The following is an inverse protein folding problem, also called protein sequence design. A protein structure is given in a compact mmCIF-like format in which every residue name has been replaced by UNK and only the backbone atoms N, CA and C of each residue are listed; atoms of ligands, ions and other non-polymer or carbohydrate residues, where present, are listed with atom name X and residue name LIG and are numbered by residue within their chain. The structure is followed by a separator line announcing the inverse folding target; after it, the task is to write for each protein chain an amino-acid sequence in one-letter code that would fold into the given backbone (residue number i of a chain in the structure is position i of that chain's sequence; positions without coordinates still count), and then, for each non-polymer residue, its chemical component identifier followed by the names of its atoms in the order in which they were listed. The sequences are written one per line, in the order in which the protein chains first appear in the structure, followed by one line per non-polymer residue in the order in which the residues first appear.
data_IF_348085846553
#
_entry.id   IF_348085846553
#
_cell.length_a   1.000
_cell.length_b   1.000
_cell.length_c   1.000
_cell.angle_alpha   90.00
_cell.angle_beta   90.00
_cell.angle_gamma   90.00
#
_symmetry.space_group_name_H-M   'P 1'
#
loop_
_entity.id
_entity.type
_entity.pdbx_description
1 polymer ?
#
# COMPACT_ATOMS: atom_id res chain seq x y z
N UNK A 1 -62.24 17.79 6.72
CA UNK A 1 -61.00 18.55 6.82
C UNK A 1 -60.36 17.37 7.19
N UNK A 2 -59.34 16.75 6.47
CA UNK A 2 -58.63 15.71 6.34
C UNK A 2 -57.40 15.97 6.93
N UNK A 3 -56.80 15.30 7.78
CA UNK A 3 -55.31 15.86 8.73
C UNK A 3 -54.28 14.94 7.74
N UNK A 4 -53.47 15.50 7.02
CA UNK A 4 -52.48 14.64 6.02
C UNK A 4 -50.92 15.01 7.23
N UNK A 5 -51.47 13.96 8.27
CA UNK A 5 -49.60 13.70 9.12
C UNK A 5 -48.62 12.55 7.91
N UNK A 6 -47.48 13.75 6.87
CA UNK A 6 -46.52 12.81 6.63
C UNK A 6 -45.77 13.07 7.70
N UNK A 7 -45.50 11.50 7.57
CA UNK A 7 -44.41 11.15 8.75
C UNK A 7 -42.87 11.57 7.52
N UNK A 8 -41.91 11.75 8.60
CA UNK A 8 -40.61 12.40 8.10
C UNK A 8 -39.75 11.60 6.99
N UNK A 9 -39.60 11.58 5.92
CA UNK A 9 -38.22 10.42 4.88
C UNK A 9 -37.49 10.81 5.39
N UNK A 10 -37.01 9.24 5.76
CA UNK A 10 -35.48 8.88 5.87
C UNK A 10 -34.49 9.50 5.45
N UNK A 11 -33.54 10.46 5.93
CA UNK A 11 -32.48 11.12 5.27
C UNK A 11 -31.85 9.71 4.94
N UNK A 12 -30.86 9.69 4.17
CA UNK A 12 -29.92 8.90 3.32
C UNK A 12 -29.20 7.74 4.95
N UNK A 13 -29.02 6.77 5.02
CA UNK A 13 -28.69 5.65 6.05
C UNK A 13 -26.90 6.08 5.56
N UNK A 14 -26.38 6.78 6.15
CA UNK A 14 -25.09 6.85 6.18
C UNK A 14 -24.58 5.39 6.57
N UNK A 15 -23.88 4.93 5.50
CA UNK A 15 -23.04 3.50 5.81
C UNK A 15 -22.17 3.41 7.20
N UNK A 16 -22.53 2.73 8.21
CA UNK A 16 -21.52 2.25 9.40
C UNK A 16 -20.10 1.89 8.91
N UNK A 17 -19.14 2.66 8.71
CA UNK A 17 -17.97 2.12 8.73
C UNK A 17 -17.66 1.08 9.34
N UNK A 18 -17.33 -0.21 8.44
CA UNK A 18 -16.85 -1.64 8.87
C UNK A 18 -15.76 -1.72 8.33
N UNK A 19 -14.62 -2.19 9.40
CA UNK A 19 -12.75 -1.93 9.38
C UNK A 19 -12.86 -3.49 8.33
N UNK A 20 -13.77 -4.65 8.50
CA UNK A 20 -13.34 -6.31 7.58
C UNK A 20 -14.19 -6.09 6.65
N UNK A 21 -14.59 -5.67 6.25
CA UNK A 21 -15.40 -5.15 5.16
C UNK A 21 -14.74 -4.40 4.37
N UNK A 22 -14.42 -3.36 4.37
CA UNK A 22 -13.66 -2.06 3.86
C UNK A 22 -11.98 -2.93 3.43
N UNK A 23 -11.03 -3.91 4.48
CA UNK A 23 -10.28 -4.11 4.26
C UNK A 23 -10.06 -5.46 3.87
N UNK A 24 -11.74 -6.70 3.32
CA UNK A 24 -11.80 -7.02 2.28
C UNK A 24 -11.98 -6.75 0.93
N UNK A 25 -12.35 -5.60 0.95
CA UNK A 25 -12.74 -4.88 -0.66
C UNK A 25 -11.55 -4.65 -1.02
N UNK A 26 -10.16 -4.31 0.08
CA UNK A 26 -9.33 -3.56 -0.33
C UNK A 26 -8.42 -4.78 -0.72
N UNK A 27 -8.18 -5.92 -0.36
CA UNK A 27 -7.60 -7.43 -0.78
C UNK A 27 -7.64 -7.59 -1.66
N UNK A 28 -9.59 -7.53 -2.35
CA UNK A 28 -9.93 -7.89 -3.45
C UNK A 28 -9.41 -7.51 -4.57
N UNK A 29 -9.47 -5.71 -3.81
CA UNK A 29 -8.88 -4.88 -5.64
C UNK A 29 -6.98 -5.18 -5.62
N UNK A 30 -6.78 -4.88 -4.87
CA UNK A 30 -5.10 -6.00 -5.15
C UNK A 30 -4.86 -6.60 -5.55
N UNK A 31 -5.65 -7.64 -5.52
CA UNK A 31 -6.04 -9.25 -6.28
C UNK A 31 -6.11 -8.96 -7.46
N UNK A 32 -7.52 -8.22 -7.89
CA UNK A 32 -7.79 -7.63 -9.34
C UNK A 32 -6.70 -7.31 -9.91
N UNK A 33 -5.91 -6.30 -9.73
CA UNK A 33 -4.46 -5.21 -9.82
C UNK A 33 -3.65 -6.26 -10.62
N UNK A 34 -3.14 -7.84 -9.23
CA UNK A 34 -2.20 -8.07 -9.58
C UNK A 34 -2.33 -8.99 -10.63
N UNK A 35 -4.23 -10.07 -10.40
CA UNK A 35 -4.07 -10.54 -11.64
C UNK A 35 -4.97 -10.09 -13.29
N UNK A 36 -4.43 -8.98 -13.29
CA UNK A 36 -5.13 -8.03 -14.71
C UNK A 36 -3.51 -7.67 -15.24
N UNK A 37 -2.52 -8.13 -14.33
CA UNK A 37 -0.97 -7.18 -14.73
C UNK A 37 -0.42 -8.54 -15.02
N UNK A 38 0.50 -9.03 -13.97
CA UNK A 38 1.84 -9.69 -13.65
C UNK A 38 1.60 -11.07 -13.25
N UNK A 39 0.15 -11.40 -12.35
CA UNK A 39 -0.06 -12.62 -11.87
C UNK A 39 -1.49 -13.64 -12.50
N UNK A 40 -1.35 -14.96 -12.13
CA UNK A 40 -2.73 -15.60 -12.59
C UNK A 40 -2.84 -16.28 -11.38
N UNK A 41 -4.39 -15.81 -11.29
CA UNK A 41 -5.02 -16.55 -9.66
C UNK A 41 -4.38 -16.12 -8.55
N UNK A 42 -3.78 -15.31 -8.57
CA UNK A 42 -3.30 -14.61 -6.94
C UNK A 42 -4.22 -14.75 -5.91
N UNK A 43 -4.69 -14.86 -4.96
CA UNK A 43 -5.42 -14.62 -3.68
C UNK A 43 -4.98 -13.99 -2.62
N UNK A 44 -5.16 -12.49 -2.71
CA UNK A 44 -5.07 -11.63 -1.33
C UNK A 44 -5.71 -11.96 -0.75
N UNK A 45 -5.38 -11.84 0.79
CA UNK A 45 -6.40 -11.90 1.94
C UNK A 45 -6.32 -10.98 2.55
N UNK A 46 -7.46 -10.61 3.64
CA UNK A 46 -8.23 -9.92 4.69
C UNK A 46 -8.07 -10.93 5.83
N UNK A 47 -7.10 -10.68 7.24
CA UNK A 47 -7.85 -11.02 8.43
C UNK A 47 -7.91 -10.19 9.09
N UNK A 48 -8.93 -10.07 10.43
CA UNK A 48 -9.16 -9.63 11.09
C UNK A 48 -7.79 -9.90 12.48
N UNK A 49 -7.00 -9.06 13.06
CA UNK A 49 -6.23 -9.55 14.35
C UNK A 49 -6.63 -9.50 15.41
N UNK A 50 -6.65 -10.23 16.16
CA UNK A 50 -7.69 -11.21 17.72
C UNK A 50 -7.11 -9.83 19.19
N UNK A 51 -5.83 -9.09 18.61
CA UNK A 51 -5.44 -8.24 19.70
C UNK A 51 -5.95 -6.73 19.81
N UNK A 52 -6.79 -6.35 20.48
CA UNK A 52 -7.06 -5.36 21.29
C UNK A 52 -7.45 -4.27 20.63
N UNK A 53 -7.20 -3.67 19.34
CA UNK A 53 -7.51 -2.90 18.64
C UNK A 53 -8.17 -3.62 17.39
N UNK A 54 -9.13 -2.58 16.86
CA UNK A 54 -9.77 -3.24 15.41
C UNK A 54 -8.89 -2.74 14.19
N UNK A 55 -8.39 -3.94 13.72
CA UNK A 55 -7.02 -3.92 12.67
C UNK A 55 -7.39 -4.88 12.67
N UNK A 56 -7.08 -4.68 10.96
CA UNK A 56 -6.86 -6.11 10.28
C UNK A 56 -5.38 -5.89 9.01
N UNK A 57 -5.15 -7.20 8.67
CA UNK A 57 -3.85 -7.64 8.04
C UNK A 57 -4.76 -8.11 6.94
N UNK A 58 -3.98 -7.26 5.63
CA UNK A 58 -3.53 -7.55 4.08
C UNK A 58 -2.77 -8.07 3.54
N UNK A 59 -2.60 -9.37 3.21
CA UNK A 59 -1.65 -10.08 2.45
C UNK A 59 -1.80 -11.13 1.90
N UNK A 60 -0.36 -12.01 1.57
CA UNK A 60 -0.68 -13.23 0.64
C UNK A 60 0.02 -14.27 1.67
N UNK A 61 -0.20 -15.12 1.57
CA UNK A 61 -0.25 -16.41 2.36
C UNK A 61 -0.75 -16.49 3.35
N UNK A 62 -1.16 -15.32 4.17
CA UNK A 62 -1.73 -15.21 5.41
C UNK A 62 -3.09 -16.11 6.00
N UNK A 63 -3.08 -16.38 7.49
CA UNK A 63 -4.00 -16.65 8.28
C UNK A 63 -4.36 -15.88 9.50
N UNK A 64 -5.24 -15.98 9.74
CA UNK A 64 -6.26 -15.40 11.35
C UNK A 64 -4.80 -15.63 12.55
N UNK A 65 -4.26 -17.06 12.48
CA UNK A 65 -2.67 -17.74 13.46
C UNK A 65 -1.21 -17.15 12.50
N UNK A 66 -1.65 -16.72 11.56
CA UNK A 66 -0.26 -16.34 11.09
C UNK A 66 -0.53 -15.05 10.19
N UNK A 67 0.19 -14.17 10.73
CA UNK A 67 -0.66 -12.58 9.91
C UNK A 67 1.02 -12.43 9.23
N UNK A 68 2.29 -12.48 9.32
CA UNK A 68 3.37 -12.12 8.98
C UNK A 68 3.55 -12.58 8.01
N UNK A 69 4.57 -11.62 7.20
CA UNK A 69 5.43 -11.81 6.06
C UNK A 69 6.11 -12.74 5.80
N UNK A 70 5.48 -14.10 6.00
CA UNK A 70 6.32 -15.24 4.89
C UNK A 70 6.19 -15.79 4.18
N UNK A 71 5.31 -15.75 3.16
CA UNK A 71 5.54 -16.16 1.49
C UNK A 71 5.30 -14.62 0.68
N UNK A 72 6.39 -14.44 -0.24
CA UNK A 72 6.23 -13.76 -1.53
C UNK A 72 5.04 -14.27 -2.63
N UNK A 73 4.41 -13.26 -3.52
CA UNK A 73 4.17 -13.81 -4.17
C UNK A 73 4.47 -14.19 -5.58
N UNK A 74 4.62 -14.90 -6.47
CA UNK A 74 4.89 -15.62 -7.24
C UNK A 74 4.74 -14.41 -8.69
N UNK A 75 5.69 -13.60 -9.20
CA UNK A 75 5.09 -13.02 -10.29
C UNK A 75 5.58 -13.21 -12.16
N UNK A 76 4.70 -14.27 -12.28
CA UNK A 76 4.59 -14.96 -13.63
C UNK A 76 3.32 -15.11 -14.22
N UNK A 77 2.31 -15.28 -15.03
CA UNK A 77 1.65 -15.46 -16.59
C UNK A 77 1.73 -16.95 -16.30
N UNK A 78 0.63 -17.82 -16.20
CA UNK A 78 0.46 -19.39 -16.02
C UNK A 78 1.08 -20.02 -15.16
N UNK A 79 1.77 -21.53 -15.84
CA UNK A 79 2.92 -21.95 -15.00
C UNK A 79 4.12 -21.43 -15.03
N UNK A 80 5.04 -20.68 -16.07
CA UNK A 80 5.92 -20.36 -16.07
C UNK A 80 6.88 -20.28 -14.50
N UNK A 81 7.96 -20.71 -14.38
CA UNK A 81 8.68 -20.09 -13.22
C UNK A 81 8.95 -18.87 -13.15
N UNK A 82 8.57 -18.85 -11.84
CA UNK A 82 8.61 -16.83 -11.64
C UNK A 82 10.24 -16.34 -11.48
N UNK A 83 10.36 -15.28 -12.19
CA UNK A 83 11.79 -14.73 -12.05
C UNK A 83 11.97 -13.33 -10.75
N UNK A 84 10.75 -13.08 -10.24
CA UNK A 84 10.72 -12.50 -9.01
C UNK A 84 9.41 -12.99 -8.25
N UNK A 85 9.54 -12.31 -6.98
CA UNK A 85 8.60 -12.58 -6.12
C UNK A 85 7.90 -10.97 -5.40
N UNK A 86 6.91 -10.86 -5.13
CA UNK A 86 6.51 -9.96 -4.83
C UNK A 86 5.87 -10.19 -3.06
N UNK A 87 6.84 -9.56 -1.96
CA UNK A 87 6.41 -10.03 -0.86
C UNK A 87 5.27 -8.86 -0.49
N UNK A 88 4.10 -8.74 -0.07
CA UNK A 88 3.15 -7.98 0.10
C UNK A 88 2.38 -8.02 1.47
N UNK A 89 2.76 -6.40 2.52
CA UNK A 89 1.67 -6.88 3.92
C UNK A 89 1.89 -5.09 4.21
N UNK A 90 0.07 -5.16 4.62
CA UNK A 90 -0.61 -4.39 4.91
C UNK A 90 -0.86 -4.56 6.60
N UNK A 91 -0.96 -3.59 7.35
CA UNK A 91 -1.69 -3.31 8.52
C UNK A 91 -2.66 -2.07 8.43
N UNK A 92 -4.28 -2.24 8.58
CA UNK A 92 -4.97 -1.16 8.55
C UNK A 92 -5.75 -1.05 9.70
N UNK A 93 -6.02 -0.24 10.15
CA UNK A 93 -7.29 0.53 10.98
C UNK A 93 -8.22 1.39 10.36
N UNK A 94 -9.09 1.86 11.14
CA UNK A 94 -9.86 3.01 11.06
C UNK A 94 -9.40 4.40 11.22
N UNK A 95 -9.23 5.20 10.42
CA UNK A 95 -8.79 6.47 10.96
C UNK A 95 -9.42 7.14 11.85
N UNK A 96 -9.04 8.12 12.30
CA UNK A 96 -9.06 9.10 14.04
C UNK A 96 -10.66 9.23 14.00
N UNK A 97 -11.35 9.30 12.79
CA UNK A 97 -13.18 9.64 12.61
C UNK A 97 -14.35 8.15 12.82
N UNK A 98 -13.34 6.95 12.58
CA UNK A 98 -14.15 5.92 12.03
C UNK A 98 -15.00 6.07 10.78
N UNK A 99 -14.29 6.69 9.86
CA UNK A 99 -15.18 6.87 8.84
C UNK A 99 -14.62 6.13 7.69
N UNK A 100 -13.05 6.08 7.79
CA UNK A 100 -12.30 5.29 6.39
C UNK A 100 -11.16 4.55 6.78
N UNK A 101 -11.34 3.47 6.10
CA UNK A 101 -9.63 2.84 5.91
C UNK A 101 -8.92 3.39 6.38
N UNK A 102 -7.27 3.23 7.25
CA UNK A 102 -6.41 3.56 7.17
C UNK A 102 -4.98 3.00 7.27
N UNK A 103 -4.36 3.07 6.13
CA UNK A 103 -3.16 2.14 6.21
C UNK A 103 -1.96 3.03 7.48
N UNK A 104 -2.02 1.81 8.37
CA UNK A 104 -1.11 1.90 9.46
C UNK A 104 0.74 1.99 9.36
N UNK A 105 0.27 0.51 8.59
CA UNK A 105 1.85 0.68 7.78
C UNK A 105 1.69 -0.52 6.70
N UNK A 106 2.86 -0.54 5.60
CA UNK A 106 2.75 -1.61 4.46
C UNK A 106 3.96 -1.33 4.08
N UNK A 107 4.55 -2.82 3.49
CA UNK A 107 5.52 -3.30 3.17
C UNK A 107 5.50 -4.26 2.13
N UNK A 108 6.60 -3.47 1.17
CA UNK A 108 6.42 -4.48 -0.06
C UNK A 108 7.91 -4.56 -0.31
N UNK A 109 8.35 -6.17 -1.39
CA UNK A 109 9.82 -6.24 -1.39
C UNK A 109 9.56 -7.44 -2.69
N UNK A 110 10.40 -6.84 -3.33
CA UNK A 110 10.67 -7.71 -5.20
C UNK A 110 11.69 -9.05 -4.01
N UNK A 111 11.79 -10.05 -4.58
CA UNK A 111 13.14 -10.83 -4.50
C UNK A 111 13.10 -11.83 -5.41
N UNK A 112 13.74 -12.84 -5.34
CA UNK A 112 14.33 -13.83 -6.53
C UNK A 112 13.71 -14.96 -5.92
N UNK A 113 13.80 -15.08 -4.71
CA UNK A 113 13.10 -16.43 -5.03
C UNK A 113 11.81 -16.17 -3.54
N UNK A 114 10.99 -17.01 -2.94
CA UNK A 114 9.75 -16.81 -2.75
C UNK A 114 9.84 -16.34 -0.91
N UNK A 115 10.85 -16.74 -0.68
CA UNK A 115 10.96 -16.20 1.06
C UNK A 115 11.37 -14.49 0.99
N UNK A 116 10.58 -13.88 1.48
CA UNK A 116 10.66 -12.22 1.88
C UNK A 116 11.76 -11.84 2.07
N UNK A 117 12.51 -12.51 3.29
CA UNK A 117 13.60 -11.94 4.01
C UNK A 117 14.74 -11.39 3.34
N UNK A 118 15.05 -12.15 2.24
CA UNK A 118 16.20 -11.86 1.33
C UNK A 118 15.80 -11.01 0.08
N UNK A 119 15.22 -9.60 0.33
CA UNK A 119 14.64 -8.66 -0.61
C UNK A 119 16.24 -7.81 -1.99
N UNK A 120 15.93 -8.02 -2.92
CA UNK A 120 16.69 -7.19 -3.77
C UNK A 120 16.60 -5.63 -3.17
N UNK A 121 14.98 -4.89 -2.89
CA UNK A 121 14.81 -3.68 -2.22
C UNK A 121 13.36 -4.06 -1.38
N UNK A 122 12.96 -2.99 -1.08
CA UNK A 122 12.00 -2.84 -0.17
C UNK A 122 11.46 -1.58 0.26
N UNK A 123 10.04 -1.13 -0.15
CA UNK A 123 10.01 0.02 0.26
C UNK A 123 8.60 -0.32 1.83
N UNK A 124 8.73 0.64 2.15
CA UNK A 124 8.08 0.37 3.97
C UNK A 124 7.15 1.73 3.87
N UNK A 125 6.38 1.67 4.68
CA UNK A 125 5.83 2.84 5.34
C UNK A 125 5.07 2.39 6.64
N UNK A 126 5.72 3.36 7.42
CA UNK A 126 4.83 2.77 8.76
C UNK A 126 4.60 4.63 9.63
N UNK A 127 3.02 4.79 9.49
CA UNK A 127 2.60 5.79 10.23
C UNK A 127 3.35 6.56 11.66
N UNK A 128 3.78 7.64 11.58
CA UNK A 128 3.58 8.21 12.74
C UNK A 128 5.09 7.65 13.09
N UNK A 129 6.17 7.41 12.55
CA UNK A 129 7.24 6.83 12.76
C UNK A 129 8.14 7.59 14.04
N UNK A 130 8.51 7.08 14.95
CA UNK A 130 8.87 8.13 16.14
C UNK A 130 10.16 8.19 15.98
N UNK A 131 11.40 7.39 15.27
CA UNK A 131 12.56 7.09 15.11
C UNK A 131 13.64 8.55 14.72
N UNK A 132 12.86 9.18 13.87
CA UNK A 132 13.17 10.13 13.04
C UNK A 132 13.25 9.69 11.68
N UNK A 133 13.32 8.60 11.17
CA UNK A 133 13.48 8.21 9.97
C UNK A 133 12.09 8.51 9.09
N UNK A 134 12.66 8.56 7.90
CA UNK A 134 11.32 9.05 6.97
C UNK A 134 9.87 7.70 7.29
N UNK A 135 8.72 8.23 7.44
CA UNK A 135 7.67 7.55 6.98
C UNK A 135 7.18 6.50 6.29
N UNK A 136 7.76 7.06 5.03
CA UNK A 136 8.08 6.07 3.61
C UNK A 136 9.17 6.53 3.03
N UNK A 137 9.98 4.76 3.23
CA UNK A 137 11.20 5.02 2.32
C UNK A 137 11.42 3.60 1.49
N UNK A 138 12.62 3.95 0.89
CA UNK A 138 13.00 2.71 0.17
C UNK A 138 13.92 2.34 0.82
N UNK A 139 14.31 1.04 0.89
CA UNK A 139 15.86 0.34 0.91
C UNK A 139 16.61 -0.35 -0.17
N UNK A 140 17.32 -0.55 -0.35
CA UNK A 140 18.03 -1.44 -1.37
C UNK A 140 19.18 -2.41 -1.01
N UNK A 141 18.83 -3.55 -1.29
CA UNK A 141 19.51 -4.87 -0.66
C UNK A 141 20.83 -5.28 -1.59
N UNK A 142 21.82 -4.65 -1.44
CA UNK A 142 22.96 -4.34 -2.31
C UNK A 142 23.96 -3.90 -2.02
N UNK A 143 25.73 -4.01 -2.32
CA UNK A 143 26.54 -4.13 -1.78
C UNK A 143 27.54 -3.44 -2.93
N UNK A 144 28.64 -2.31 -2.56
CA UNK A 144 29.53 -2.05 -3.14
C UNK A 144 30.96 -1.50 -2.64
N UNK A 145 31.62 -0.93 -3.06
CA UNK A 145 33.02 -0.21 -2.26
C UNK A 145 32.20 0.98 -2.07
N UNK A 146 31.78 1.80 -3.00
CA UNK A 146 31.01 3.20 -2.75
C UNK A 146 30.09 3.57 -1.88
N UNK A 147 29.62 2.41 -1.46
CA UNK A 147 28.09 2.20 -0.80
C UNK A 147 28.91 1.73 0.66
N UNK A 148 29.85 1.05 0.68
CA UNK A 148 30.43 0.51 2.45
C UNK A 148 31.15 2.30 2.54
N UNK A 149 31.87 2.85 2.25
CA UNK A 149 32.21 4.11 1.84
C UNK A 149 31.45 5.19 2.44
N UNK A 150 30.30 5.16 1.61
CA UNK A 150 28.88 6.21 1.57
C UNK A 150 28.07 6.29 3.21
N UNK A 151 28.24 4.46 3.29
CA UNK A 151 27.62 4.44 4.85
C UNK A 151 28.49 4.49 5.78
N UNK A 152 29.55 4.94 6.36
CA UNK A 152 29.89 5.83 7.21
C UNK A 152 29.70 7.16 7.57
N UNK A 153 29.08 6.38 8.85
CA UNK A 153 28.45 7.86 9.85
C UNK A 153 29.42 8.90 10.21
N UNK A 154 28.81 10.43 10.58
CA UNK A 154 29.78 11.11 10.93
C UNK A 154 30.24 10.83 12.33
N UNK A 155 29.66 9.86 13.07
CA UNK A 155 29.87 9.00 14.34
C UNK A 155 30.77 8.32 13.96
N UNK A 156 31.68 7.70 12.80
CA UNK A 156 32.48 6.55 12.70
C UNK A 156 32.17 5.80 12.21
N UNK A 157 30.77 5.03 12.75
CA UNK A 157 29.77 4.20 12.63
C UNK A 157 29.62 3.77 11.36
N UNK A 158 29.53 2.35 10.64
CA UNK A 158 29.24 1.69 9.33
C UNK A 158 27.95 1.11 9.48
N UNK A 159 27.54 1.74 8.12
CA UNK A 159 25.57 1.24 7.87
C UNK A 159 25.63 0.50 6.52
N UNK A 160 25.29 -0.24 6.49
CA UNK A 160 24.79 -1.14 5.01
C UNK A 160 23.66 -0.34 4.31
N UNK A 161 24.16 -0.50 2.78
CA UNK A 161 22.99 0.38 2.23
C UNK A 161 21.15 -0.06 2.38
N UNK A 162 21.67 -1.58 2.79
CA UNK A 162 20.12 -2.26 3.05
C UNK A 162 19.31 -1.71 4.28
N UNK A 163 20.35 -0.79 5.28
CA UNK A 163 19.59 -0.22 6.36
C UNK A 163 19.39 1.18 6.23
N UNK A 164 19.84 1.94 5.14
CA UNK A 164 19.73 3.10 4.87
C UNK A 164 18.06 3.65 4.11
N UNK A 165 17.65 4.53 5.07
CA UNK A 165 15.91 4.47 4.63
C UNK A 165 16.22 5.75 3.47
N UNK A 166 15.81 5.47 2.32
CA UNK A 166 16.08 6.55 1.19
C UNK A 166 14.64 7.31 0.86
N UNK A 167 13.99 8.54 1.15
CA UNK A 167 13.16 8.71 1.12
C UNK A 167 12.01 8.67 -0.45
N UNK A 168 10.78 8.70 -0.16
CA UNK A 168 9.82 8.65 -1.62
C UNK A 168 9.03 9.47 -1.52
N UNK A 169 9.23 10.76 -0.66
CA UNK A 169 7.81 12.18 -1.09
C UNK A 169 6.71 12.05 0.00
N UNK A 170 7.35 11.27 1.11
CA UNK A 170 6.70 10.75 2.21
C UNK A 170 5.15 10.28 2.00
N UNK A 171 4.30 10.56 3.28
CA UNK A 171 3.42 9.19 3.54
C UNK A 171 2.03 9.37 2.16
N UNK A 172 1.88 10.46 1.97
CA UNK A 172 0.77 10.73 0.96
C UNK A 172 1.49 10.30 -0.28
N UNK A 173 2.57 10.39 -0.94
CA UNK A 173 3.69 9.97 -2.08
C UNK A 173 4.28 9.00 -2.17
N UNK A 174 4.24 7.81 -1.00
CA UNK A 174 4.55 6.53 -1.05
C UNK A 174 4.25 5.53 -2.23
N UNK A 175 5.59 4.93 -2.76
CA UNK A 175 4.96 4.00 -3.80
C UNK A 175 3.42 3.05 -3.35
N UNK A 176 3.44 2.07 -4.62
CA UNK A 176 1.92 1.73 -4.44
C UNK A 176 2.47 0.32 -4.74
N UNK A 177 1.45 -0.89 -5.11
CA UNK A 177 2.32 -1.82 -6.12
C UNK A 177 2.01 -1.64 -7.45
N UNK A 178 1.20 -0.91 -7.81
CA UNK A 178 1.64 0.05 -9.30
C UNK A 178 2.64 -0.10 -9.46
N UNK A 179 3.46 0.70 -8.80
CA UNK A 179 5.02 1.24 -8.93
C UNK A 179 6.02 0.08 -9.15
N UNK A 180 5.51 -1.45 -8.88
CA UNK A 180 6.86 -2.00 -8.86
C UNK A 180 5.94 -2.79 -9.77
N UNK A 181 5.02 -3.03 -10.36
CA UNK A 181 4.60 -3.60 -11.38
C UNK A 181 5.01 -3.17 -12.77
N UNK A 182 4.74 -1.54 -13.22
CA UNK A 182 5.44 -0.30 -14.19
C UNK A 182 6.81 -0.41 -14.32
N UNK A 183 7.60 -1.07 -12.83
CA UNK A 183 9.16 -0.94 -12.89
C UNK A 183 9.47 -2.44 -13.50
N UNK A 184 8.65 -3.51 -13.08
CA UNK A 184 9.00 -4.50 -13.53
C UNK A 184 8.75 -4.96 -14.96
N UNK A 185 7.63 -4.65 -15.66
CA UNK A 185 7.63 -4.69 -17.01
C UNK A 185 7.92 -3.43 -17.89
N UNK A 186 8.35 -2.22 -17.97
CA UNK A 186 8.80 -1.67 -18.26
C UNK A 186 10.45 -2.11 -17.95
N UNK A 187 11.39 -2.44 -17.27
CA UNK A 187 12.42 -2.64 -17.34
C UNK A 187 12.29 -4.34 -18.20
N UNK A 188 11.61 -4.72 -18.77
CA UNK A 188 11.56 -5.84 -19.24
C UNK A 188 11.74 -6.90 -18.44
N UNK A 189 11.66 -6.77 -17.09
CA UNK A 189 12.34 -8.21 -16.03
C UNK A 189 10.86 -8.84 -15.74
N UNK A 190 9.64 -8.22 -15.78
CA UNK A 190 8.55 -9.29 -15.92
C UNK A 190 7.22 -9.11 -17.12
N UNK A 191 6.70 -10.15 -17.06
CA UNK A 191 6.08 -10.16 -18.29
C UNK A 191 4.13 -9.17 -18.10
N UNK A 192 4.02 -8.76 -18.34
CA UNK A 192 2.61 -8.08 -18.60
C UNK A 192 1.86 -8.44 -18.90
N UNK A 193 0.40 -8.23 -18.67
CA UNK A 193 -0.96 -9.11 -19.32
C UNK A 193 -1.19 -7.84 -20.80
N UNK A 194 -2.18 -7.95 -21.80
CA UNK A 194 -2.72 -7.20 -22.57
C UNK A 194 -3.87 -6.33 -21.44
N UNK A 195 -3.63 -4.59 -21.59
CA UNK A 195 -3.97 -3.91 -20.80
C UNK A 195 -3.72 -3.57 -19.51
N UNK A 196 -2.30 -4.30 -19.27
CA UNK A 196 -1.80 -3.94 -17.96
C UNK A 196 -1.71 -2.67 -17.47
N UNK A 197 -0.93 -1.59 -18.49
CA UNK A 197 -1.00 -0.18 -18.45
C UNK A 197 -2.21 0.75 -17.89
N UNK A 198 -3.25 0.22 -18.48
CA UNK A 198 -4.75 0.73 -18.14
C UNK A 198 -4.70 0.65 -16.92
N UNK A 199 -4.87 -0.98 -16.08
CA UNK A 199 -5.04 -1.36 -15.03
C UNK A 199 -4.37 -0.58 -13.55
N UNK A 200 -3.14 -0.29 -14.26
CA UNK A 200 -1.87 0.20 -13.21
C UNK A 200 -2.27 1.93 -12.87
N UNK A 201 -2.56 2.72 -14.59
CA UNK A 201 -2.89 3.68 -14.04
C UNK A 201 -4.53 3.90 -13.91
N UNK A 202 -5.19 3.50 -13.31
CA UNK A 202 -6.54 3.58 -13.12
C UNK A 202 -6.51 3.30 -11.57
N UNK A 203 -5.33 2.36 -10.98
CA UNK A 203 -4.87 1.59 -9.62
C UNK A 203 -4.25 2.57 -9.18
N UNK A 204 -3.80 3.02 -9.87
CA UNK A 204 -2.64 4.67 -9.52
C UNK A 204 -3.58 5.84 -8.87
N UNK A 205 -4.76 6.53 -10.11
CA UNK A 205 -5.61 7.04 -9.55
C UNK A 205 -6.27 7.12 -8.52
N UNK A 206 -7.16 5.79 -8.77
CA UNK A 206 -7.46 5.58 -7.71
C UNK A 206 -7.09 5.82 -6.32
N UNK A 207 -5.50 5.24 -5.97
CA UNK A 207 -4.92 5.63 -4.95
C UNK A 207 -4.61 6.79 -4.96
N UNK A 208 -4.10 8.02 -5.76
CA UNK A 208 -3.76 9.12 -5.56
C UNK A 208 -5.20 10.07 -5.15
N UNK A 209 -6.03 9.38 -5.68
CA UNK A 209 -7.67 10.24 -5.25
C UNK A 209 -8.09 9.80 -3.84
N UNK A 210 -7.71 8.60 -3.27
CA UNK A 210 -7.53 8.37 -2.06
C UNK A 210 -7.09 9.28 -0.89
N UNK A 211 -5.72 9.29 -1.51
CA UNK A 211 -4.69 10.30 -0.89
C UNK A 211 -4.94 11.99 -0.87
N UNK A 212 -5.38 12.42 -1.91
CA UNK A 212 -5.73 13.69 -1.81
C UNK A 212 -7.31 13.76 -1.11
N UNK A 213 -8.06 12.97 -1.06
CA UNK A 213 -9.01 12.68 -0.50
C UNK A 213 -9.24 13.12 1.12
N UNK A 214 -7.96 12.63 1.47
CA UNK A 214 -7.64 12.00 3.03
C UNK A 214 -6.22 13.44 3.30
N UNK A 215 -5.82 14.36 2.32
CA UNK A 215 -5.37 15.35 2.30
C UNK A 215 -6.30 16.57 2.90
N UNK A 216 -7.32 16.39 1.87
CA UNK A 216 -8.88 17.55 1.84
C UNK A 216 -8.92 17.73 3.21
N UNK A 217 -9.46 16.45 3.64
CA UNK A 217 -10.31 16.28 4.57
C UNK A 217 -8.99 16.61 6.51
N UNK A 218 -7.59 16.99 5.88
CA UNK A 218 -7.06 16.79 7.48
C UNK A 218 -6.63 18.18 7.45
N UNK A 219 -6.83 18.99 5.92
CA UNK A 219 -6.71 20.48 5.67
C UNK A 219 -7.19 21.37 4.77
N UNK A 220 -8.81 21.71 5.31
CA UNK A 220 -10.09 21.56 4.37
C UNK A 220 -10.02 23.14 3.92
N UNK A 221 -9.15 24.01 4.99
CA UNK A 221 -8.65 25.46 4.59
C UNK A 221 -7.90 25.86 3.51
N UNK A 222 -6.99 25.08 3.78
CA UNK A 222 -6.11 25.10 2.64
C UNK A 222 -6.71 24.56 1.29
N UNK A 223 -7.38 23.59 1.29
CA UNK A 223 -8.03 23.14 0.06
C UNK A 223 -9.22 24.22 -0.43
N UNK A 224 -10.32 24.83 0.43
CA UNK A 224 -10.81 26.30 0.11
C UNK A 224 -10.01 27.34 -0.64
N UNK A 225 -8.74 27.42 0.16
CA UNK A 225 -7.48 28.65 -0.80
C UNK A 225 -7.46 28.44 -1.93
N UNK A 226 -6.64 27.13 -2.22
CA UNK A 226 -6.45 26.61 -3.67
C UNK A 226 -7.84 26.49 -4.35
N UNK A 227 -9.33 26.33 -4.33
CA UNK A 227 -9.98 26.35 -5.39
C UNK A 227 -10.34 27.85 -5.10
N UNK A 228 -10.35 28.70 -4.51
CA UNK A 228 -10.68 30.61 -4.41
C UNK A 228 -9.53 30.69 -5.82
N UNK A 229 -8.46 30.55 -5.11
CA UNK A 229 -7.64 30.64 -6.19
C UNK A 229 -7.68 30.22 -8.05
N UNK A 230 -8.38 29.14 -8.11
CA UNK A 230 -8.10 28.40 -9.11
C UNK A 230 -8.94 29.52 -10.12
N UNK A 231 -10.20 29.70 -9.53
CA UNK A 231 -11.46 30.79 -9.95
C UNK A 231 -11.33 31.98 -10.15
N UNK A 232 -9.91 32.17 -10.41
CA UNK A 232 -10.00 34.20 -10.59
C UNK A 232 -9.27 33.96 -11.78
#
# INVERSE_FOLDING_TARGET
MASDRRSPRGGPLTRRFALERESHGFSVELGELLNSTVCTGVKIKSVASDHTRQRTVVGYGITKREQDLRQAIPLTLGKKAPRFFLGLHFRLTPDHVHEHLMVESSVFTVSLTEDPSRPLFHYDYERDKGDGYPEAHLQICASSPDWDQAGIRLDGSGRLLEKLHLPVGGRRFRPAVEDIIEFLVCEQLAEGRPGWRTAVEEGRQRFQEKQLRAAVRKHPDVARAALEESHR
#
